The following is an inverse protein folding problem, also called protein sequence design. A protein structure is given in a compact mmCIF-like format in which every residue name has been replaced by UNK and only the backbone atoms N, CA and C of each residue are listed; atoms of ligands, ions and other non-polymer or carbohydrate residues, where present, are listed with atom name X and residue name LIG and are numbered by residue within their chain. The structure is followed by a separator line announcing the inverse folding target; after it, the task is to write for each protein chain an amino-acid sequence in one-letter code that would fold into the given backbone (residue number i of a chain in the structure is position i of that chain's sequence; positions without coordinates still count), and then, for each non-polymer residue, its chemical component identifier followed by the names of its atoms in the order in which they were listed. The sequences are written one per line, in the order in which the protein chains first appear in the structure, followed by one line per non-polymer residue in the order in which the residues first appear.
data_IF_210695883355
#
_entry.id   IF_210695883355
#
_cell.length_a   1.000
_cell.length_b   1.000
_cell.length_c   1.000
_cell.angle_alpha   90.00
_cell.angle_beta   90.00
_cell.angle_gamma   90.00
#
_symmetry.space_group_name_H-M   'P 1'
#
loop_
_entity.id
_entity.type
_entity.pdbx_description
1 polymer ?
#
# COMPACT_ATOMS: atom_id res chain seq x y z
N UNK A 1 -20.05 -7.78 -5.72
CA UNK A 1 -19.90 -8.82 -5.66
C UNK A 1 -19.05 -9.73 -4.34
N UNK A 2 -18.17 -8.60 -3.60
CA UNK A 2 -17.38 -8.90 -2.54
C UNK A 2 -18.55 -9.12 -1.28
N UNK A 3 -19.97 -8.90 -1.41
CA UNK A 3 -20.60 -9.28 0.12
C UNK A 3 -21.80 -10.15 -0.57
N UNK A 4 -21.40 -11.34 -0.96
CA UNK A 4 -22.10 -12.43 -1.71
C UNK A 4 -22.00 -13.79 -1.47
N UNK A 5 -22.86 -14.49 -1.52
CA UNK A 5 -22.34 -15.97 -0.73
C UNK A 5 -21.87 -16.11 0.31
N UNK A 6 -20.43 -17.05 0.59
CA UNK A 6 -19.85 -16.89 1.37
C UNK A 6 -19.15 -16.15 2.17
N UNK A 7 -18.96 -14.63 1.42
CA UNK A 7 -18.66 -13.43 1.87
C UNK A 7 -19.91 -12.70 2.72
N UNK A 8 -21.15 -13.19 2.42
CA UNK A 8 -22.38 -12.54 2.43
C UNK A 8 -21.99 -11.61 4.24
N UNK A 9 -21.45 -12.52 5.09
CA UNK A 9 -21.10 -11.99 6.58
C UNK A 9 -20.04 -11.01 6.87
N UNK A 10 -19.45 -10.52 5.58
CA UNK A 10 -17.88 -9.62 5.73
C UNK A 10 -18.79 -8.35 5.97
N UNK A 11 -18.22 -7.47 6.53
CA UNK A 11 -18.13 -6.11 6.53
C UNK A 11 -17.52 -5.27 6.24
N UNK A 12 -18.32 -3.99 5.26
CA UNK A 12 -17.18 -3.24 4.12
C UNK A 12 -17.05 -2.08 5.42
N UNK A 13 -15.68 -1.57 5.48
CA UNK A 13 -15.38 -0.16 5.61
C UNK A 13 -14.92 0.60 5.04
N UNK A 14 -15.49 1.97 4.71
CA UNK A 14 -15.11 2.39 3.64
C UNK A 14 -13.55 3.29 4.10
N UNK A 15 -12.64 3.99 3.48
CA UNK A 15 -12.00 4.45 4.19
C UNK A 15 -12.37 6.24 3.32
N UNK A 16 -13.07 6.22 2.97
CA UNK A 16 -14.01 7.90 2.51
C UNK A 16 -15.23 7.67 3.05
N UNK A 17 -16.12 8.89 3.36
CA UNK A 17 -17.36 9.21 3.97
C UNK A 17 -18.20 8.73 2.43
N UNK A 18 -19.32 8.80 2.86
CA UNK A 18 -20.39 8.36 1.86
C UNK A 18 -20.86 9.74 1.31
N UNK A 19 -20.33 10.95 1.67
CA UNK A 19 -20.44 12.41 1.23
C UNK A 19 -19.13 12.57 0.51
N UNK A 20 -18.44 12.36 0.17
CA UNK A 20 -16.80 12.86 -0.29
C UNK A 20 -16.94 14.64 -0.11
N UNK A 21 -15.86 14.67 0.49
CA UNK A 21 -15.88 16.10 0.60
C UNK A 21 -14.47 16.69 -0.91
N UNK A 22 -14.53 17.73 -0.95
CA UNK A 22 -13.38 18.41 -1.87
C UNK A 22 -12.06 18.50 -0.84
N UNK A 23 -12.04 18.90 0.36
CA UNK A 23 -11.11 18.90 1.20
C UNK A 23 -10.74 17.67 1.71
N UNK A 24 -9.16 17.49 0.87
CA UNK A 24 -8.51 16.36 1.21
C UNK A 24 -7.72 16.47 2.34
N UNK A 25 -7.82 17.43 3.17
CA UNK A 25 -7.34 17.44 4.73
C UNK A 25 -8.59 16.53 5.50
N UNK A 26 -9.87 16.90 4.99
CA UNK A 26 -10.87 16.71 5.83
C UNK A 26 -11.19 14.70 5.52
N UNK A 27 -10.49 14.85 4.50
CA UNK A 27 -10.62 13.27 3.71
C UNK A 27 -9.69 12.27 4.65
N UNK A 28 -8.67 13.03 4.74
CA UNK A 28 -7.47 12.48 5.22
C UNK A 28 -7.45 12.12 6.62
N UNK A 29 -8.01 12.95 7.49
CA UNK A 29 -8.89 13.17 8.78
C UNK A 29 -9.58 12.06 9.33
N UNK A 30 -10.81 11.62 8.37
CA UNK A 30 -11.55 10.97 8.48
C UNK A 30 -10.98 9.46 8.57
N UNK A 31 -10.14 9.24 6.95
CA UNK A 31 -9.62 7.62 7.09
C UNK A 31 -8.67 7.67 8.46
N UNK A 32 -8.32 8.57 8.69
CA UNK A 32 -7.50 8.01 9.73
C UNK A 32 -7.94 7.69 11.41
N UNK A 33 -9.03 8.52 11.34
CA UNK A 33 -10.25 8.33 12.34
C UNK A 33 -10.91 6.69 12.30
N UNK A 34 -11.33 6.29 11.17
CA UNK A 34 -11.74 5.49 10.67
C UNK A 34 -11.04 3.91 10.21
N UNK A 35 -9.58 4.46 10.33
CA UNK A 35 -8.74 3.00 10.32
C UNK A 35 -8.58 2.01 11.10
N UNK A 36 -8.98 1.07 10.68
CA UNK A 36 -8.50 -0.53 11.85
C UNK A 36 -7.21 -0.85 11.04
N UNK A 37 -6.44 -1.42 12.06
CA UNK A 37 -5.27 -2.13 11.72
C UNK A 37 -5.88 -3.46 10.93
N UNK A 38 -5.48 -3.99 9.91
CA UNK A 38 -5.79 -4.73 9.08
C UNK A 38 -4.86 -6.12 9.74
N UNK A 39 -5.37 -7.46 9.88
CA UNK A 39 -4.78 -8.36 10.41
C UNK A 39 -3.33 -8.93 8.67
N UNK A 40 -4.30 -8.83 7.62
CA UNK A 40 -3.62 -9.22 6.72
C UNK A 40 -3.50 -8.47 5.71
N UNK A 41 -2.75 -7.65 4.46
CA UNK A 41 -2.68 -7.16 3.49
C UNK A 41 -2.16 -7.80 2.08
N UNK A 42 -3.25 -7.43 1.10
CA UNK A 42 -3.21 -8.31 -0.20
C UNK A 42 -2.36 -6.94 -1.17
N UNK A 43 -1.27 -6.54 -1.34
CA UNK A 43 -0.70 -5.81 -2.20
C UNK A 43 -0.23 -5.92 -3.46
N UNK A 44 -0.14 -5.28 -4.36
CA UNK A 44 -0.01 -4.85 -5.83
C UNK A 44 1.76 -4.25 -5.96
N UNK A 45 2.17 -4.42 -7.00
CA UNK A 45 3.62 -3.80 -7.28
C UNK A 45 3.23 -3.27 -8.77
N UNK A 46 3.84 -1.58 -8.74
CA UNK A 46 4.08 -1.25 -9.65
C UNK A 46 5.76 -1.35 -10.67
N UNK A 47 5.54 -0.91 -12.05
CA UNK A 47 6.70 -1.59 -13.01
C UNK A 47 7.64 0.23 -12.24
N UNK A 48 7.03 0.92 -11.58
CA UNK A 48 8.28 1.90 -10.74
C UNK A 48 8.86 1.39 -9.27
N UNK A 49 8.19 0.15 -9.10
CA UNK A 49 8.04 -0.32 -7.84
C UNK A 49 7.26 0.39 -6.73
N UNK A 50 6.55 0.85 -6.71
CA UNK A 50 5.25 1.77 -6.14
C UNK A 50 4.87 0.38 -5.18
N UNK A 51 4.19 0.41 -4.57
CA UNK A 51 3.00 -0.73 -3.84
C UNK A 51 2.23 0.14 -2.98
N UNK A 52 0.89 -0.41 -3.12
CA UNK A 52 -0.35 0.29 -2.36
C UNK A 52 -0.50 1.63 -2.95
N UNK A 53 -0.39 3.18 -2.71
CA UNK A 53 -0.05 4.53 -3.35
C UNK A 53 0.85 4.67 -2.66
N UNK A 54 2.00 4.48 -2.57
CA UNK A 54 3.19 4.47 -1.92
C UNK A 54 4.31 4.99 -3.28
N UNK A 55 4.73 6.23 -3.88
CA UNK A 55 5.45 5.60 -4.88
C UNK A 55 7.06 6.22 -4.86
N UNK A 56 7.73 6.01 -5.13
CA UNK A 56 9.30 6.53 -5.23
C UNK A 56 9.39 8.19 -5.52
N UNK A 57 10.15 8.48 -4.46
CA UNK A 57 10.44 10.31 -4.17
C UNK A 57 9.22 10.99 -3.32
N UNK A 58 7.99 9.95 -3.36
CA UNK A 58 6.97 10.75 -2.50
C UNK A 58 7.23 11.17 -1.14
N UNK A 59 6.96 11.84 -0.64
CA UNK A 59 7.13 12.72 0.65
C UNK A 59 6.39 11.40 1.88
N UNK A 60 5.45 10.93 0.96
CA UNK A 60 4.85 9.64 1.55
C UNK A 60 5.19 8.72 1.87
N UNK A 61 6.12 8.46 1.12
CA UNK A 61 7.08 7.26 0.95
C UNK A 61 8.81 7.31 1.99
N UNK A 62 9.34 8.90 1.37
CA UNK A 62 10.70 8.88 2.13
C UNK A 62 10.68 9.77 3.70
N UNK A 63 9.17 10.09 4.23
CA UNK A 63 8.98 10.23 5.68
C UNK A 63 8.48 9.24 6.19
N UNK A 64 9.33 9.07 7.73
CA UNK A 64 8.66 7.70 8.05
C UNK A 64 7.03 8.64 8.79
N UNK A 65 6.28 8.69 8.27
CA UNK A 65 4.68 8.82 8.85
C UNK A 65 4.36 7.87 10.05
N UNK A 66 4.11 8.65 11.01
CA UNK A 66 3.36 8.37 12.37
C UNK A 66 1.71 7.62 12.01
N UNK A 67 0.77 8.50 10.83
CA UNK A 67 -0.25 8.20 10.21
C UNK A 67 -0.44 6.92 10.28
N UNK A 68 -1.62 6.06 10.40
CA UNK A 68 -1.70 4.57 9.59
C UNK A 68 -2.36 4.74 7.78
N UNK A 69 -2.46 6.17 7.64
CA UNK A 69 -3.35 6.71 6.32
C UNK A 69 -2.49 7.91 6.25
N UNK A 70 -1.79 7.85 4.81
CA UNK A 70 -1.09 8.82 4.33
C UNK A 70 -1.78 9.68 3.23
N UNK A 71 -1.40 10.96 2.98
CA UNK A 71 -1.68 11.44 1.56
C UNK A 71 -0.10 11.36 0.50
N UNK A 72 -0.39 11.03 -0.46
CA UNK A 72 0.42 10.73 -1.33
C UNK A 72 0.15 11.06 -2.72
N UNK A 73 0.90 12.38 -3.78
CA UNK A 73 0.47 12.84 -4.90
C UNK A 73 1.62 12.45 -5.69
N UNK A 74 1.12 11.18 -6.55
CA UNK A 74 2.85 11.05 -7.20
C UNK A 74 2.82 12.38 -8.61
N UNK A 75 3.83 11.73 -8.80
CA UNK A 75 4.11 13.23 -9.81
C UNK A 75 3.35 13.00 -11.49
N UNK A 76 3.05 11.48 -11.30
CA UNK A 76 2.91 11.22 -12.99
C UNK A 76 1.22 10.64 -12.75
N UNK A 77 0.86 11.33 -11.28
CA UNK A 77 -0.77 10.85 -11.85
C UNK A 77 -1.43 12.52 -11.28
N UNK A 78 -2.38 12.06 -11.63
CA UNK A 78 -3.39 13.57 -12.31
C UNK A 78 -4.18 13.95 -10.57
N UNK A 79 -4.05 12.84 -9.95
CA UNK A 79 -4.90 13.00 -8.68
C UNK A 79 -4.27 12.65 -7.52
N UNK A 80 -4.34 13.26 -6.11
CA UNK A 80 -3.72 12.82 -4.53
C UNK A 80 -4.89 11.36 -4.46
N UNK A 81 -3.95 10.88 -3.34
CA UNK A 81 -4.37 9.61 -3.10
C UNK A 81 -4.54 9.42 -1.61
N UNK A 82 -5.01 8.78 -0.60
CA UNK A 82 -4.75 8.12 0.41
C UNK A 82 -4.54 6.73 0.30
N UNK A 83 -3.39 6.09 1.12
CA UNK A 83 -2.34 4.66 1.24
C UNK A 83 -2.76 4.56 2.46
N UNK A 84 -2.19 3.48 2.82
CA UNK A 84 -1.91 2.78 3.90
C UNK A 84 -0.13 3.46 3.81
N UNK A 85 0.48 3.65 5.15
CA UNK A 85 1.69 4.22 5.18
C UNK A 85 2.48 2.38 5.72
N UNK A 86 3.53 2.86 5.23
CA UNK A 86 4.70 1.95 5.83
C UNK A 86 4.25 1.14 7.16
N UNK A 87 4.39 2.21 8.09
CA UNK A 87 4.32 1.98 9.00
C UNK A 87 2.95 0.88 9.42
N UNK A 88 2.12 1.40 8.91
CA UNK A 88 0.05 0.49 8.83
C UNK A 88 0.85 -0.72 8.43
N UNK A 89 1.30 -0.53 7.26
CA UNK A 89 1.83 -2.23 6.70
C UNK A 89 2.51 -2.56 7.28
N UNK A 90 3.76 -2.21 7.53
CA UNK A 90 4.62 -2.86 9.05
C UNK A 90 3.87 -3.64 9.92
N UNK A 91 3.04 -2.92 10.41
CA UNK A 91 1.86 -3.46 11.70
C UNK A 91 0.80 -4.44 11.08
N UNK A 92 0.91 -5.26 10.14
CA UNK A 92 -0.05 -6.21 9.80
C UNK A 92 0.80 -7.08 10.27
N UNK A 93 0.17 -8.67 10.64
CA UNK A 93 0.62 -9.65 10.96
C UNK A 93 1.36 -10.54 9.54
N UNK A 94 1.24 -10.19 8.50
CA UNK A 94 1.46 -10.93 7.14
C UNK A 94 1.34 -9.97 5.86
N UNK A 95 1.82 -9.64 5.06
CA UNK A 95 1.33 -9.38 3.95
C UNK A 95 1.59 -10.08 2.42
N UNK A 96 0.67 -10.25 1.58
CA UNK A 96 1.05 -11.26 0.57
C UNK A 96 0.78 -9.76 -0.87
N UNK A 97 1.76 -9.73 -1.66
CA UNK A 97 2.40 -9.97 -3.14
C UNK A 97 2.00 -10.71 -4.07
N UNK A 98 0.98 -9.56 -4.93
CA UNK A 98 0.52 -10.57 -5.89
C UNK A 98 1.19 -10.18 -7.06
N UNK A 99 1.84 -10.26 -8.18
CA UNK A 99 2.32 -9.39 -9.18
C UNK A 99 2.31 -10.84 -10.58
N UNK A 100 2.39 -10.00 -12.02
CA UNK A 100 2.66 -11.21 -12.84
C UNK A 100 3.53 -10.20 -13.94
N UNK A 101 3.67 -10.76 -14.95
CA UNK A 101 4.37 -10.17 -16.03
C UNK A 101 6.14 -10.02 -15.61
N UNK A 102 6.90 -10.08 -16.73
CA UNK A 102 8.61 -10.23 -16.97
C UNK A 102 8.70 -8.74 -16.40
N UNK A 103 8.09 -7.49 -16.65
CA UNK A 103 8.88 -6.49 -16.19
C UNK A 103 8.46 -6.75 -14.66
N UNK A 104 7.60 -6.80 -14.21
CA UNK A 104 7.76 -7.04 -12.70
C UNK A 104 8.11 -7.50 -11.54
N UNK A 105 8.62 -9.02 -12.33
CA UNK A 105 9.60 -9.70 -12.13
C UNK A 105 10.93 -9.05 -11.83
N UNK A 106 11.47 -8.51 -13.33
CA UNK A 106 12.89 -7.69 -12.88
C UNK A 106 12.81 -6.54 -12.11
N UNK A 107 11.67 -5.62 -11.77
CA UNK A 107 11.57 -4.80 -10.63
C UNK A 107 11.39 -5.49 -9.25
N UNK A 108 11.03 -6.42 -8.76
CA UNK A 108 10.77 -7.30 -7.50
C UNK A 108 12.68 -7.96 -7.30
N UNK A 109 13.33 -8.48 -8.52
CA UNK A 109 14.31 -8.59 -8.66
C UNK A 109 15.49 -7.62 -8.62
N UNK A 110 15.19 -6.76 -9.11
CA UNK A 110 16.00 -5.30 -8.41
C UNK A 110 16.13 -4.59 -7.23
N UNK A 111 14.71 -4.78 -6.06
CA UNK A 111 13.95 -4.45 -4.92
C UNK A 111 14.62 -5.58 -3.90
N UNK A 112 14.54 -6.93 -4.23
CA UNK A 112 15.33 -7.46 -3.41
C UNK A 112 17.17 -7.49 -3.02
N UNK A 113 17.61 -7.30 -4.30
CA UNK A 113 18.68 -6.31 -3.68
C UNK A 113 19.39 -5.13 -3.67
N UNK A 114 18.01 -4.61 -3.33
CA UNK A 114 18.47 -3.05 -2.90
C UNK A 114 19.11 -3.19 -1.54
N UNK A 115 20.08 -2.33 -0.60
CA UNK A 115 20.27 -1.93 0.36
C UNK A 115 19.27 -0.28 0.84
N UNK A 116 19.48 -0.70 2.43
CA UNK A 116 18.93 1.03 2.61
C UNK A 116 19.93 1.93 2.54
N UNK A 117 19.70 2.99 2.30
CA UNK A 117 18.48 3.39 2.36
C UNK A 117 17.65 3.08 0.90
N UNK A 118 16.41 2.23 1.23
CA UNK A 118 15.73 2.47 -0.58
C UNK A 118 14.59 3.21 -1.25
N UNK A 119 15.24 3.13 -2.26
CA UNK A 119 14.52 3.66 -3.20
C UNK A 119 13.13 3.44 -3.75
N UNK A 120 13.27 2.15 -3.45
CA UNK A 120 11.49 1.64 -4.34
C UNK A 120 10.68 1.55 -2.96
N UNK A 121 9.49 1.91 -2.72
CA UNK A 121 8.80 1.59 -1.77
C UNK A 121 8.55 -0.03 -1.34
N UNK A 122 8.40 -0.89 -2.18
CA UNK A 122 8.31 -2.15 -2.13
C UNK A 122 9.53 -3.06 -1.77
N UNK A 123 10.70 -2.61 -1.80
CA UNK A 123 12.31 -2.88 -1.37
C UNK A 123 11.86 -2.85 0.47
N UNK A 124 11.77 -1.47 0.34
CA UNK A 124 11.19 -1.28 1.92
C UNK A 124 10.27 -2.05 2.57
N UNK A 125 9.11 -2.96 2.15
CA UNK A 125 8.44 -4.15 2.75
C UNK A 125 9.39 -5.39 2.68
N UNK A 126 10.13 -5.67 1.62
CA UNK A 126 10.67 -7.07 1.49
C UNK A 126 11.40 -7.22 2.33
N UNK A 127 12.10 -6.06 2.37
CA UNK A 127 13.19 -6.20 3.80
C UNK A 127 12.72 -5.61 4.90
N UNK A 128 11.60 -5.28 5.61
CA UNK A 128 11.01 -5.46 6.48
C UNK A 128 11.16 -6.46 7.35
N UNK A 129 12.10 -6.11 8.49
CA UNK A 129 12.41 -7.34 9.88
C UNK A 129 10.80 -7.20 10.81
N UNK A 130 9.65 -6.45 10.49
CA UNK A 130 8.32 -6.51 11.36
C UNK A 130 7.36 -7.43 10.61
N UNK A 131 7.55 -7.16 9.12
CA UNK A 131 6.19 -7.98 9.29
C UNK A 131 6.78 -9.30 7.77
N UNK A 132 6.34 -10.41 7.65
CA UNK A 132 6.43 -11.06 6.39
C UNK A 132 5.72 -11.21 5.49
N UNK A 133 6.84 -10.61 4.18
CA UNK A 133 5.81 -10.91 3.36
C UNK A 133 6.01 -12.11 2.12
N UNK A 134 4.93 -12.56 1.57
CA UNK A 134 4.90 -13.68 1.06
C UNK A 134 4.37 -13.76 -0.54
N UNK A 135 5.42 -13.19 -1.63
CA UNK A 135 5.38 -13.51 -2.83
C UNK A 135 4.47 -14.15 -4.25
N UNK A 136 3.99 -13.93 -4.67
CA UNK A 136 2.96 -14.56 -5.64
C UNK A 136 3.25 -13.97 -6.88
N UNK A 137 4.08 -14.95 -7.89
CA UNK A 137 4.90 -14.53 -9.11
C UNK A 137 3.31 -15.56 -9.91
N UNK A 138 3.00 -14.75 -10.72
CA UNK A 138 2.88 -15.78 -12.17
C UNK A 138 3.22 -14.71 -13.66
N UNK A 139 3.91 -15.99 -14.25
CA UNK A 139 4.08 -15.49 -15.48
C UNK A 139 2.86 -15.77 -16.80
N UNK A 140 2.78 -14.48 -17.10
CA UNK A 140 1.81 -14.35 -18.40
C UNK A 140 2.65 -14.96 -19.61
#
# INVERSE_FOLDING_TARGET
YLLQNNALKASFTPLLPKKISSDTNALFHFANQHFKQPHLAILGMGTDGHTASLFPETSAFLNEEKENIVLTKPANAPYERLSMSINALENCEKLFLSISGVEKREILEKALKENAPYSLPIARILHSQKVTTEVFYAKN
#
